data_IF_080423045509
#
_entry.id   IF_080423045509
#
_cell.length_a   1.000
_cell.length_b   1.000
_cell.length_c   1.000
_cell.angle_alpha   90.00
_cell.angle_beta   90.00
_cell.angle_gamma   90.00
#
_symmetry.space_group_name_H-M   'P 1'
#
loop_
_entity.id
_entity.type
_entity.pdbx_description
1 polymer ?
#
# COMPACT_ATOMS: atom_id res chain seq x y z
N UNK A 1 18.17 0.15 9.62
CA UNK A 1 17.68 0.25 8.25
C UNK A 1 17.71 1.35 8.02
N UNK A 2 18.34 1.92 6.82
CA UNK A 2 18.45 3.60 6.24
C UNK A 2 17.16 3.65 5.94
N UNK A 3 16.27 2.54 5.04
CA UNK A 3 15.13 3.20 4.20
C UNK A 3 14.07 1.72 4.08
N UNK A 4 13.09 1.70 3.84
CA UNK A 4 12.30 0.87 3.51
C UNK A 4 11.84 0.45 2.41
N UNK A 5 11.85 -0.70 0.99
CA UNK A 5 11.26 -0.61 -0.04
C UNK A 5 10.36 -1.54 0.10
N UNK A 6 9.21 -0.88 -0.64
CA UNK A 6 7.57 -1.41 -0.81
C UNK A 6 7.28 -1.13 -2.11
N UNK A 7 6.24 -2.41 -2.59
CA UNK A 7 5.76 -2.24 -3.76
C UNK A 7 4.43 -1.18 -3.54
N UNK A 8 3.81 -1.07 -4.67
CA UNK A 8 2.42 -0.14 -5.42
C UNK A 8 2.21 -0.20 -6.29
N UNK A 9 1.17 0.52 -6.52
CA UNK A 9 -0.29 0.23 -7.81
C UNK A 9 -0.38 1.88 -8.06
N UNK A 10 -0.98 1.78 -9.25
CA UNK A 10 -1.27 2.52 -10.20
C UNK A 10 -2.98 3.36 -9.21
N UNK A 11 -3.36 2.51 -8.78
CA UNK A 11 -4.67 2.77 -7.99
C UNK A 11 -5.02 3.54 -6.58
N UNK A 12 -3.44 3.48 -6.40
CA UNK A 12 -2.81 4.12 -5.14
C UNK A 12 -3.62 4.07 -3.70
N UNK A 13 -3.85 2.78 -3.61
CA UNK A 13 -4.53 1.92 -2.88
C UNK A 13 -3.22 1.35 -1.95
N UNK A 14 -3.62 0.99 -0.39
CA UNK A 14 -2.61 0.17 0.17
C UNK A 14 -3.59 -0.35 0.94
N UNK A 15 -4.30 -1.15 0.76
CA UNK A 15 -5.95 -1.12 1.22
C UNK A 15 -5.58 -3.36 2.45
N UNK A 16 -4.11 -3.56 1.75
CA UNK A 16 -3.97 -5.17 1.78
C UNK A 16 -2.45 -5.18 2.09
N UNK A 17 -2.05 -6.09 3.29
CA UNK A 17 -0.55 -6.86 2.96
C UNK A 17 0.26 -5.59 4.09
N UNK A 18 1.13 -6.01 3.89
CA UNK A 18 2.29 -4.94 4.36
C UNK A 18 2.08 -3.35 4.17
N UNK A 19 1.46 -3.21 2.75
CA UNK A 19 1.27 -2.11 2.72
C UNK A 19 -0.35 -1.13 3.57
N UNK A 20 -1.14 -1.83 3.55
CA UNK A 20 -2.19 -1.39 4.71
C UNK A 20 -1.44 -1.41 6.32
N UNK A 21 -0.56 -1.90 6.72
CA UNK A 21 0.40 -1.73 8.16
C UNK A 21 1.22 -0.50 7.61
N UNK A 22 1.83 -0.30 6.78
CA UNK A 22 2.24 1.41 6.82
C UNK A 22 1.67 1.80 6.12
N UNK A 23 0.48 1.81 5.54
CA UNK A 23 -0.44 3.07 6.02
C UNK A 23 -0.87 3.54 7.55
N UNK A 24 -1.25 2.19 8.20
CA UNK A 24 -1.93 2.87 9.32
C UNK A 24 -0.91 3.20 10.48
N UNK A 25 0.98 2.71 10.32
CA UNK A 25 1.79 3.37 11.37
C UNK A 25 2.27 4.45 10.63
N UNK A 26 2.49 4.80 9.53
CA UNK A 26 2.97 5.64 8.94
C UNK A 26 1.69 6.23 7.53
N UNK A 27 1.18 7.04 8.10
CA UNK A 27 -0.18 7.86 7.31
C UNK A 27 0.63 8.54 6.21
N UNK A 28 1.62 9.31 6.60
CA UNK A 28 2.32 9.89 5.67
C UNK A 28 2.86 9.52 4.15
N UNK A 29 3.22 8.15 4.39
CA UNK A 29 3.42 7.48 3.29
C UNK A 29 1.98 7.09 2.33
N UNK A 30 1.36 6.61 3.13
CA UNK A 30 -0.46 7.01 2.44
C UNK A 30 -0.73 8.39 1.48
N UNK A 31 -0.59 9.30 2.38
CA UNK A 31 -0.62 10.78 2.03
C UNK A 31 -0.04 10.84 0.67
N UNK A 32 1.36 10.78 0.55
CA UNK A 32 2.32 10.78 -0.09
C UNK A 32 2.18 10.20 -2.00
N UNK A 33 1.70 8.88 -1.33
CA UNK A 33 0.79 7.98 -2.77
C UNK A 33 -0.31 8.67 -3.21
N UNK A 34 -1.21 8.97 -2.62
CA UNK A 34 -2.67 9.77 -2.95
C UNK A 34 -1.74 11.13 -3.76
N UNK A 35 -1.36 11.52 -3.39
CA UNK A 35 -0.74 12.65 -3.83
C UNK A 35 -0.07 13.02 -5.46
N UNK A 36 0.27 11.56 -5.80
CA UNK A 36 0.66 10.91 -7.12
C UNK A 36 -0.89 11.32 -7.97
N UNK A 37 -0.90 11.10 -9.22
CA UNK A 37 -1.76 10.66 -10.70
C UNK A 37 -2.68 9.80 -10.20
N UNK A 38 -3.73 8.85 -10.05
CA UNK A 38 -4.93 7.93 -10.39
C UNK A 38 -4.37 7.36 -11.34
N UNK A 39 -4.41 6.32 -11.47
CA UNK A 39 -4.40 5.53 -13.02
C UNK A 39 -3.33 5.64 -13.74
N UNK A 40 -2.42 6.12 -13.38
CA UNK A 40 -1.21 7.31 -14.55
C UNK A 40 -0.34 6.12 -14.85
N UNK A 41 -0.17 5.41 -15.83
CA UNK A 41 0.36 4.62 -16.70
C UNK A 41 2.42 4.98 -16.85
N UNK A 42 2.21 6.43 -16.82
CA UNK A 42 3.71 6.18 -16.63
C UNK A 42 4.27 5.99 -15.30
N UNK A 43 3.21 6.11 -14.37
CA UNK A 43 3.96 5.79 -13.13
C UNK A 43 5.04 3.89 -13.11
N UNK A 44 4.48 3.57 -13.86
CA UNK A 44 4.93 1.88 -13.94
C UNK A 44 6.96 2.32 -13.49
N UNK A 45 7.29 1.43 -12.78
CA UNK A 45 8.90 1.54 -13.05
C UNK A 45 9.71 3.21 -12.65
N UNK A 46 8.56 3.20 -11.93
CA UNK A 46 9.01 4.38 -11.12
C UNK A 46 9.55 4.32 -9.32
N UNK A 47 9.81 5.46 -8.71
CA UNK A 47 9.55 5.64 -7.55
C UNK A 47 9.40 6.69 -6.96
N UNK A 48 8.63 6.65 -5.93
CA UNK A 48 8.04 7.36 -4.99
C UNK A 48 8.56 7.54 -3.56
N UNK A 49 9.67 8.36 -2.86
CA UNK A 49 10.07 8.32 -2.10
C UNK A 49 9.23 9.44 -1.30
N UNK A 50 9.14 8.70 0.24
CA UNK A 50 8.27 9.04 1.07
C UNK A 50 8.58 9.50 2.28
N UNK A 51 9.04 10.91 3.09
CA UNK A 51 10.01 11.17 3.80
C UNK A 51 8.72 12.03 4.89
N UNK A 52 9.51 11.77 6.37
CA UNK A 52 8.73 12.75 7.17
C UNK A 52 9.82 13.03 8.62
N UNK A 53 9.95 13.79 8.92
CA UNK A 53 10.86 14.75 10.03
C UNK A 53 10.54 13.34 11.34
N UNK A 54 11.85 12.82 11.21
CA UNK A 54 11.95 12.04 12.45
C UNK A 54 11.45 10.67 12.61
N UNK A 55 10.98 10.19 11.36
CA UNK A 55 10.03 8.95 10.79
C UNK A 55 11.22 8.47 10.12
N UNK A 56 10.89 6.97 9.55
CA UNK A 56 11.48 6.37 8.88
C UNK A 56 11.48 6.69 7.13
N UNK A 57 12.32 6.30 6.44
CA UNK A 57 12.00 6.59 4.93
C UNK A 57 11.45 5.45 4.42
N UNK A 58 10.38 5.60 3.26
CA UNK A 58 10.18 4.54 2.98
C UNK A 58 10.17 5.64 1.47
N UNK A 59 10.17 3.84 -0.34
CA UNK A 59 10.00 4.24 -1.56
C UNK A 59 9.46 3.43 -2.00
N UNK A 60 8.42 3.62 -2.53
CA UNK A 60 7.61 2.99 -3.11
C UNK A 60 7.64 2.51 -4.28
N UNK A 61 7.90 1.28 -4.99
CA UNK A 61 7.86 0.77 -5.92
C UNK A 61 6.77 0.84 -7.41
N UNK A 62 6.10 1.39 -8.11
CA UNK A 62 5.01 1.53 -9.11
C UNK A 62 5.02 0.11 -10.05
N UNK A 63 4.70 -1.09 -9.35
CA UNK A 63 5.04 -2.51 -10.10
C UNK A 63 3.74 -3.20 -10.31
N UNK A 64 2.79 -2.61 -10.10
CA UNK A 64 1.53 -3.27 -10.71
C UNK A 64 0.54 -2.04 -11.02
N UNK A 65 -0.46 -2.58 -12.30
CA UNK A 65 -1.18 -1.36 -12.78
C UNK A 65 -2.75 -1.64 -11.27
N UNK A 66 -2.77 -2.38 -10.41
CA UNK A 66 -3.79 -2.51 -9.63
C UNK A 66 -4.70 -3.12 -10.00
N UNK A 67 -5.76 -3.18 -8.54
CA UNK A 67 -6.99 -3.89 -8.76
C UNK A 67 -8.04 -3.29 -9.81
N UNK A 68 -8.78 -2.10 -9.91
CA UNK A 68 -9.10 -1.46 -11.15
C UNK A 68 -8.99 -1.84 -12.47
N UNK A 69 -7.75 -2.22 -12.86
CA UNK A 69 -7.35 -2.01 -14.08
C UNK A 69 -6.84 -3.59 -14.31
N UNK A 70 -6.65 -4.67 -13.58
CA UNK A 70 -7.18 -5.95 -13.65
C UNK A 70 -8.54 -6.78 -14.54
N UNK A 71 -8.38 -6.85 -16.02
CA UNK A 71 -9.07 -7.91 -16.30
C UNK A 71 -9.61 -9.32 -15.86
N UNK A 72 -8.38 -10.05 -15.23
CA UNK A 72 -8.70 -11.01 -15.05
C UNK A 72 -7.61 -11.49 -13.67
N UNK A 73 -7.77 -11.75 -12.60
CA UNK A 73 -7.45 -12.21 -11.25
C UNK A 73 -6.34 -13.03 -10.82
N UNK A 74 -6.49 -14.23 -11.86
CA UNK A 74 -5.93 -15.33 -12.04
C UNK A 74 -4.55 -15.47 -12.50
N UNK A 75 -4.14 -14.22 -13.25
CA UNK A 75 -3.12 -14.45 -13.87
C UNK A 75 -2.08 -13.41 -13.26
N UNK A 76 -0.73 -13.47 -13.49
CA UNK A 76 0.23 -12.96 -13.04
C UNK A 76 0.03 -11.22 -13.29
N UNK A 77 0.16 -10.62 -12.97
CA UNK A 77 -0.16 -9.08 -12.69
C UNK A 77 1.15 -8.33 -13.00
N UNK A 78 2.31 -8.76 -12.19
CA UNK A 78 3.37 -7.62 -11.76
C UNK A 78 4.15 -7.38 -13.38
N UNK A 79 4.38 -6.18 -13.48
CA UNK A 79 5.43 -5.95 -14.39
C UNK A 79 6.73 -6.03 -14.43
N UNK A 80 7.32 -7.26 -15.05
CA UNK A 80 8.63 -7.60 -14.01
C UNK A 80 9.30 -6.37 -14.69
N UNK A 81 9.29 -6.06 -16.18
CA UNK A 81 9.60 -4.39 -16.28
C UNK A 81 10.01 -3.43 -15.41
N UNK A 82 8.55 -2.85 -15.10
CA UNK A 82 8.64 -2.02 -14.04
C UNK A 82 9.44 -2.32 -12.59
N UNK A 83 9.26 -3.66 -12.59
CA UNK A 83 10.38 -4.04 -11.37
C UNK A 83 11.49 -4.22 -11.59
N UNK A 84 11.74 -4.05 -13.01
CA UNK A 84 13.22 -3.99 -13.56
C UNK A 84 13.97 -2.93 -12.72
N UNK A 85 12.89 -1.40 -13.93
CA UNK A 85 12.95 -0.29 -13.57
C UNK A 85 13.51 0.47 -12.14
N UNK A 86 12.22 -0.08 -11.14
CA UNK A 86 12.46 0.33 -9.87
C UNK A 86 13.86 -0.48 -8.98
N UNK A 87 14.13 -1.54 -9.49
CA UNK A 87 15.31 -1.94 -8.61
C UNK A 87 16.94 -1.37 -9.25
N UNK A 88 16.86 -1.29 -10.74
CA UNK A 88 17.75 0.06 -10.98
C UNK A 88 18.18 0.98 -10.51
N UNK A 89 16.68 2.07 -10.58
CA UNK A 89 16.42 3.45 -9.67
C UNK A 89 17.32 3.29 -7.88
N UNK A 90 16.82 2.00 -7.70
CA UNK A 90 16.66 2.02 -6.15
C UNK A 90 18.46 1.67 -5.80
N UNK A 91 18.70 0.94 -6.77
CA UNK A 91 20.55 0.60 -6.48
C UNK A 91 21.26 1.77 -7.03
N UNK A 92 20.49 2.67 -7.62
CA UNK A 92 21.28 4.21 -8.07
C UNK A 92 21.18 5.04 -6.59
N UNK A 93 20.06 5.25 -5.96
CA UNK A 93 19.65 6.21 -5.14
C UNK A 93 20.05 5.57 -3.90
N UNK A 94 20.26 4.27 -3.47
CA UNK A 94 20.54 3.78 -2.35
C UNK A 94 21.81 3.07 -2.41
N UNK A 95 22.76 3.43 -3.14
CA UNK A 95 24.13 3.08 -3.16
C UNK A 95 24.79 3.17 -1.74
N UNK A 96 25.86 1.95 -1.44
CA UNK A 96 26.16 1.89 0.10
C UNK A 96 25.07 2.14 1.55
N UNK A 97 23.97 1.76 1.33
CA UNK A 97 22.85 1.94 2.20
C UNK A 97 22.24 0.44 2.55
N UNK A 98 22.18 0.19 3.40
CA UNK A 98 21.20 -0.72 4.15
C UNK A 98 19.70 -0.33 4.01
N UNK A 99 18.66 -1.39 3.39
CA UNK A 99 17.32 -1.18 2.99
C UNK A 99 17.22 -2.88 3.31
N UNK A 100 15.39 -2.59 3.60
CA UNK A 100 14.59 -3.99 4.13
C UNK A 100 13.64 -3.52 3.21
N UNK A 101 13.06 -4.92 2.82
CA UNK A 101 12.33 -4.88 1.82
C UNK A 101 11.11 -6.10 1.89
N UNK A 102 9.87 -6.39 1.39
CA UNK A 102 9.58 -7.79 1.21
C UNK A 102 9.70 -8.04 0.03
N UNK A 103 9.82 -9.62 -0.56
CA UNK A 103 10.06 -9.59 -1.71
C UNK A 103 9.19 -9.05 -2.41
N UNK A 104 9.27 -8.03 -3.38
CA UNK A 104 8.31 -7.21 -4.16
C UNK A 104 7.54 -8.17 -5.17
N UNK A 105 6.18 -8.12 -5.12
CA UNK A 105 5.46 -8.61 -6.50
C UNK A 105 5.06 -10.20 -6.44
N UNK A 106 6.13 -10.77 -5.00
CA UNK A 106 5.58 -12.26 -5.17
C UNK A 106 4.55 -12.49 -4.38
N UNK A 107 3.67 -11.57 -3.73
CA UNK A 107 2.90 -12.05 -3.21
C UNK A 107 1.07 -12.15 -4.16
N UNK A 108 0.06 -12.67 -3.49
CA UNK A 108 -0.92 -12.87 -4.47
C UNK A 108 -2.00 -11.22 -4.63
N UNK A 109 -1.19 -10.25 -3.80
CA UNK A 109 -2.14 -9.09 -3.80
C UNK A 109 -1.37 -8.30 -4.37
N UNK A 110 0.15 -8.48 -4.12
CA UNK A 110 1.28 -7.65 -4.68
C UNK A 110 1.86 -7.47 -6.17
N UNK A 111 0.82 -8.54 -6.93
CA UNK A 111 1.47 -9.13 -8.35
C UNK A 111 1.19 -10.23 -8.90
N UNK A 112 1.48 -11.43 -7.90
CA UNK A 112 1.19 -12.45 -8.12
C UNK A 112 2.25 -13.24 -9.30
N UNK A 113 3.71 -12.68 -8.72
CA UNK A 113 4.64 -12.89 -9.87
C UNK A 113 5.36 -14.01 -9.65
N UNK A 114 6.39 -14.67 -10.22
CA UNK A 114 7.38 -16.01 -10.31
C UNK A 114 8.20 -15.52 -9.38
N UNK A 115 8.20 -16.32 -8.29
CA UNK A 115 9.62 -15.96 -7.23
C UNK A 115 10.75 -15.95 -7.75
N UNK A 116 11.11 -16.91 -8.22
CA UNK A 116 12.13 -17.31 -8.84
C UNK A 116 13.05 -16.34 -9.46
N UNK A 117 12.29 -15.95 -10.70
CA UNK A 117 12.61 -14.52 -11.59
C UNK A 117 12.80 -13.43 -11.05
N UNK A 118 11.88 -13.12 -9.89
CA UNK A 118 12.10 -11.76 -8.34
C UNK A 118 13.23 -11.65 -8.09
N UNK A 119 13.47 -12.79 -7.59
CA UNK A 119 14.59 -12.98 -6.81
C UNK A 119 16.20 -12.52 -7.89
N UNK A 120 16.02 -13.11 -8.91
CA UNK A 120 16.78 -13.12 -9.75
C UNK A 120 17.33 -11.33 -10.66
N UNK A 121 16.40 -10.87 -10.41
CA UNK A 121 15.99 -9.44 -10.88
C UNK A 121 16.57 -8.58 -9.50
N UNK A 122 15.97 -8.59 -8.40
CA UNK A 122 16.89 -8.65 -7.22
C UNK A 122 18.53 -8.58 -6.80
N UNK A 123 18.99 -9.93 -7.43
CA UNK A 123 20.46 -10.30 -7.59
C UNK A 123 21.14 -9.50 -8.46
N UNK A 124 20.52 -9.43 -9.81
CA UNK A 124 21.41 -8.54 -10.78
C UNK A 124 20.74 -7.22 -10.82
N UNK A 125 20.14 -6.44 -10.28
CA UNK A 125 20.20 -4.53 -9.96
C UNK A 125 20.27 -4.34 -8.60
N UNK A 126 20.23 -4.96 -7.76
CA UNK A 126 20.90 -4.66 -6.14
C UNK A 126 22.02 -4.93 -5.95
N UNK A 127 23.09 -4.14 -6.61
CA UNK A 127 24.89 -4.98 -6.70
C UNK A 127 25.24 -3.85 -5.48
N UNK A 128 24.65 -2.83 -5.56
CA UNK A 128 25.55 -1.46 -4.79
C UNK A 128 24.50 -0.92 -3.38
N UNK A 129 23.76 -1.97 -2.90
CA UNK A 129 22.81 -1.96 -1.76
C UNK A 129 22.89 -2.88 -1.04
N UNK A 130 22.76 -2.77 0.35
CA UNK A 130 22.66 -3.78 0.95
C UNK A 130 21.31 -4.23 1.00
N UNK A 131 21.13 -5.73 1.09
CA UNK A 131 19.17 -5.48 1.16
C UNK A 131 18.90 -6.59 2.17
N UNK A 132 18.45 -6.38 3.32
CA UNK A 132 17.35 -7.37 3.75
C UNK A 132 15.60 -7.61 3.01
N UNK A 133 15.88 -8.73 2.42
CA UNK A 133 14.40 -9.16 2.30
C UNK A 133 14.07 -10.01 3.64
N UNK A 134 12.78 -9.41 3.43
CA UNK A 134 11.90 -10.30 4.64
C UNK A 134 11.00 -11.04 4.05
N UNK A 135 11.34 -12.19 3.59
CA UNK A 135 10.06 -12.90 3.16
C UNK A 135 9.42 -13.61 4.00
N UNK A 136 8.09 -13.46 3.69
CA UNK A 136 6.96 -13.60 4.54
C UNK A 136 6.73 -14.98 4.15
N UNK A 137 7.15 -16.10 5.00
CA UNK A 137 6.73 -17.24 5.04
C UNK A 137 5.36 -17.62 4.57
N UNK A 138 4.80 -18.53 3.63
CA UNK A 138 3.42 -18.92 2.79
C UNK A 138 2.92 -19.63 4.16
N UNK A 139 2.19 -18.99 4.47
CA UNK A 139 1.59 -19.70 5.18
C UNK A 139 0.37 -20.35 3.83
N UNK A 140 -0.38 -21.62 4.52
CA UNK A 140 -0.89 -21.69 3.46
C UNK A 140 -1.95 -21.31 3.42
N UNK A 141 -2.64 -21.74 1.78
CA UNK A 141 -3.87 -20.69 1.38
C UNK A 141 -4.75 -20.46 1.96
N UNK A 142 -5.20 -21.26 3.21
CA UNK A 142 -6.12 -21.33 4.32
C UNK A 142 -6.33 -20.72 5.24
N UNK A 143 -4.75 -20.81 5.54
CA UNK A 143 -4.45 -19.29 7.04
C UNK A 143 -4.57 -18.19 6.40
N UNK A 144 -4.29 -18.06 5.04
CA UNK A 144 -3.62 -16.54 4.28
C UNK A 144 -5.03 -15.68 4.14
N UNK A 145 -6.24 -17.04 3.45
CA UNK A 145 -7.82 -16.37 3.29
C UNK A 145 -8.18 -15.99 4.91
N UNK A 146 -8.34 -16.74 5.85
CA UNK A 146 -8.44 -16.80 6.94
C UNK A 146 -8.28 -15.19 7.84
N UNK A 147 -6.70 -14.92 7.86
CA UNK A 147 -6.40 -13.54 8.08
C UNK A 147 -6.72 -12.40 7.50
N UNK A 148 -6.86 -12.98 5.97
CA UNK A 148 -7.87 -11.42 4.75
C UNK A 148 -9.31 -11.47 5.60
N UNK A 149 -9.75 -12.21 5.93
CA UNK A 149 -11.29 -12.02 6.33
C UNK A 149 -11.67 -11.73 7.77
N UNK A 150 -10.68 -12.25 8.88
CA UNK A 150 -10.37 -11.02 9.57
C UNK A 150 -10.12 -9.93 9.46
N UNK A 151 -8.93 -9.28 8.95
CA UNK A 151 -8.79 -8.11 8.59
C UNK A 151 -9.87 -7.26 8.26
N UNK A 152 -10.43 -7.55 7.01
CA UNK A 152 -11.56 -7.52 6.21
C UNK A 152 -12.66 -6.76 7.45
N UNK A 153 -13.53 -7.56 7.90
CA UNK A 153 -14.35 -7.89 8.99
C UNK A 153 -13.77 -6.57 10.33
N UNK A 154 -12.74 -6.76 10.45
CA UNK A 154 -12.31 -5.46 11.56
C UNK A 154 -12.31 -3.82 10.95
N UNK A 155 -11.77 -3.78 9.53
CA UNK A 155 -11.96 -2.95 8.41
C UNK A 155 -13.23 -2.32 8.46
N UNK A 156 -13.94 -3.08 7.89
CA UNK A 156 -15.52 -3.37 8.14
C UNK A 156 -16.18 -2.63 9.29
N UNK A 157 -16.01 -3.13 10.40
CA UNK A 157 -16.23 -3.11 12.07
C UNK A 157 -16.01 -1.50 12.53
N UNK A 158 -14.85 -1.20 11.73
CA UNK A 158 -14.01 0.28 12.32
C UNK A 158 -15.01 1.36 11.46
N UNK A 159 -14.96 0.89 10.20
CA UNK A 159 -15.77 1.62 9.37
C UNK A 159 -17.17 1.93 9.50
N UNK A 160 -17.81 0.54 9.98
CA UNK A 160 -19.42 0.54 10.40
C UNK A 160 -19.62 1.61 11.92
N UNK A 161 -18.40 1.79 12.69
CA UNK A 161 -18.68 2.11 14.11
C UNK A 161 -18.33 4.21 13.48
N UNK A 162 -17.57 4.05 13.04
CA UNK A 162 -17.36 5.67 12.59
C UNK A 162 -18.54 6.26 11.65
N UNK A 163 -19.44 5.44 10.92
CA UNK A 163 -20.68 5.36 10.16
C UNK A 163 -21.88 6.25 11.57
N UNK A 164 -21.79 4.55 12.25
CA UNK A 164 -22.35 5.22 13.18
C UNK A 164 -22.15 6.76 13.98
N UNK A 165 -21.23 6.68 14.32
CA UNK A 165 -20.65 7.74 15.15
C UNK A 165 -21.30 8.80 14.20
N UNK A 166 -20.97 8.67 12.81
CA UNK A 166 -21.00 10.21 12.43
C UNK A 166 -22.79 10.61 11.58
N UNK A 167 -23.88 9.34 12.17
CA UNK A 167 -24.89 9.74 12.22
C UNK A 167 -25.87 10.12 13.00
N UNK A 168 -25.04 9.52 14.49
CA UNK A 168 -25.31 10.28 15.66
C UNK A 168 -25.10 11.47 15.64
N UNK A 169 -23.95 12.17 15.13
CA UNK A 169 -23.63 13.61 15.55
C UNK A 169 -24.82 14.33 14.51
N UNK A 170 -25.05 13.93 13.44
CA UNK A 170 -25.88 14.49 12.26
C UNK A 170 -27.31 14.77 13.11
N UNK A 171 -27.84 13.37 13.33
CA UNK A 171 -29.03 13.61 14.85
C UNK A 171 -29.20 14.77 15.71
N UNK A 172 -28.09 14.60 16.14
CA UNK A 172 -28.00 15.74 17.57
C UNK A 172 -27.69 16.83 17.32
N UNK A 173 -27.31 16.89 15.87
CA UNK A 173 -27.23 18.67 15.29
C UNK A 173 -28.53 18.81 14.63
N UNK A 174 -29.27 18.39 13.94
CA UNK A 174 -30.92 18.11 13.85
C UNK A 174 -31.81 18.46 14.67
N UNK A 175 -31.78 17.80 16.11
CA UNK A 175 -32.23 17.78 16.94
C UNK A 175 -32.09 19.40 17.96
N UNK A 176 -30.83 20.22 17.66
CA UNK A 176 -30.09 21.11 18.62
C UNK A 176 -30.88 22.51 17.37
N UNK A 177 -30.68 21.84 16.20
CA UNK A 177 -31.14 22.97 15.08
C UNK A 177 -32.80 23.24 15.09
N UNK A 178 -33.54 22.04 15.50
CA UNK A 178 -35.05 22.19 15.55
C UNK A 178 -35.49 22.31 17.08
N UNK A 179 -34.44 22.46 17.90
CA UNK A 179 -35.12 23.52 19.35
C UNK A 179 -34.74 24.47 19.16
N UNK A 180 -33.59 25.19 18.30
CA UNK A 180 -33.62 26.79 18.23
C UNK A 180 -34.39 27.50 17.34
N UNK A 181 -34.80 26.31 16.79
CA UNK A 181 -35.87 27.37 15.30
C UNK A 181 -37.18 27.47 15.69
N UNK A 182 -37.44 25.86 16.97
CA UNK A 182 -39.02 25.82 17.72
C UNK A 182 -39.59 26.76 18.58
N UNK A 183 -38.79 27.80 18.81
CA UNK A 183 -39.23 29.25 19.76
C UNK A 183 -39.73 30.31 18.77
N UNK A 184 -39.66 30.02 17.79
CA UNK A 184 -40.38 31.19 16.91
C UNK A 184 -41.92 30.85 16.48
N UNK A 185 -42.92 31.36 17.40
CA UNK A 185 -44.28 31.50 16.99
C UNK A 185 -44.63 32.97 17.24
N UNK A 186 -44.65 33.30 16.41
CA UNK A 186 -45.63 34.16 16.37
C UNK A 186 -47.23 34.36 16.94
#
# INVERSE_FOLDING_TARGET
YDSGLGGTNLDCTMSQGLQLKVMLDYPYVYERNLGTKYGDKDKLGTLLECRSDNEPTFCLCFITEGYNFRPDLAKDYLSYEALDKCLKLANVLYGGKHIACPLLGSSRFDGNGDRDRIIDLFKSNLKDVDVTIYDYFQKSRQEEMKEIREEELKVKEIDREKYYQMVKQRKEKAEERFRKNGHRRY
#
